data_IF_454602209198
#
_entry.id   IF_454602209198
#
_cell.length_a   1.000
_cell.length_b   1.000
_cell.length_c   1.000
_cell.angle_alpha   90.00
_cell.angle_beta   90.00
_cell.angle_gamma   90.00
#
_symmetry.space_group_name_H-M   'P 1'
#
loop_
_entity.id
_entity.type
_entity.pdbx_description
1 polymer ?
#
# COMPACT_ATOMS: atom_id res chain seq x y z
N UNK A 1 -7.91 4.66 -16.95
CA UNK A 1 -7.18 3.44 -15.77
C UNK A 1 -6.30 4.31 -15.25
N UNK A 2 -5.93 4.46 -13.85
CA UNK A 2 -4.65 4.70 -12.98
C UNK A 2 -3.33 4.19 -13.07
N UNK A 3 -3.27 2.81 -13.71
CA UNK A 3 -2.07 2.10 -12.85
C UNK A 3 -0.77 2.78 -13.01
N UNK A 4 -0.09 2.46 -11.80
CA UNK A 4 1.56 2.81 -11.60
C UNK A 4 1.07 4.42 -11.24
N UNK A 5 -0.12 5.01 -10.69
CA UNK A 5 -0.10 6.39 -10.15
C UNK A 5 -0.20 6.24 -8.80
N UNK A 6 0.51 7.02 -8.01
CA UNK A 6 0.31 7.76 -6.67
C UNK A 6 -0.85 8.00 -6.27
N UNK A 7 -1.78 7.65 -5.15
CA UNK A 7 -2.89 8.47 -4.62
C UNK A 7 -2.86 7.81 -2.80
N UNK A 8 -3.78 8.46 -2.78
CA UNK A 8 -4.13 8.52 -1.05
C UNK A 8 -5.55 8.09 -0.94
N UNK A 9 -5.66 7.02 0.20
CA UNK A 9 -6.64 6.15 0.55
C UNK A 9 -7.88 7.09 1.10
N UNK A 10 -9.33 7.54 0.70
CA UNK A 10 -10.03 8.46 1.12
C UNK A 10 -11.05 7.77 1.76
N UNK A 11 -11.26 6.90 1.53
CA UNK A 11 -12.30 5.73 2.51
C UNK A 11 -12.02 4.05 2.06
N UNK A 12 -12.93 3.82 3.03
CA UNK A 12 -13.01 1.82 2.32
C UNK A 12 -14.17 1.35 3.10
N UNK A 13 -15.11 0.63 2.16
CA UNK A 13 -15.86 -0.17 2.73
C UNK A 13 -15.87 -1.86 2.54
N UNK A 14 -15.37 -2.01 3.72
CA UNK A 14 -14.49 -3.88 4.09
C UNK A 14 -15.44 -4.67 3.48
N UNK A 15 -16.94 -4.34 3.82
CA UNK A 15 -17.33 -5.46 3.37
C UNK A 15 -17.97 -5.93 2.09
N UNK A 16 -17.73 -5.06 1.25
CA UNK A 16 -17.80 -5.04 -0.09
C UNK A 16 -16.35 -5.47 -1.23
N UNK A 17 -14.99 -5.15 -0.41
CA UNK A 17 -13.55 -5.06 -0.51
C UNK A 17 -13.25 -3.45 -1.68
N UNK A 18 -13.66 -2.22 -1.02
CA UNK A 18 -13.97 -1.26 -1.81
C UNK A 18 -13.01 -0.40 -1.46
N UNK A 19 -12.20 -0.16 -2.04
CA UNK A 19 -11.01 1.27 -1.34
C UNK A 19 -11.24 2.59 -2.55
N UNK A 20 -11.64 3.57 -1.85
CA UNK A 20 -11.72 4.48 -2.34
C UNK A 20 -10.44 5.82 -2.31
N UNK A 21 -9.42 5.40 -3.69
CA UNK A 21 -8.21 6.18 -4.10
C UNK A 21 -8.55 8.11 -4.45
N UNK A 22 -8.06 8.71 -3.67
CA UNK A 22 -8.12 10.10 -4.06
C UNK A 22 -6.30 9.76 -5.12
N UNK A 23 -6.44 10.72 -6.56
CA UNK A 23 -5.31 10.91 -7.32
C UNK A 23 -5.34 12.37 -7.32
N UNK A 24 -4.82 12.87 -6.63
CA UNK A 24 -4.62 14.95 -6.91
C UNK A 24 -5.73 15.33 -7.53
N UNK A 25 -5.33 16.34 -8.76
CA UNK A 25 -6.39 16.74 -9.30
C UNK A 25 -7.24 15.58 -10.47
N UNK A 26 -7.03 14.72 -10.48
CA UNK A 26 -7.65 13.46 -11.55
C UNK A 26 -8.58 12.85 -10.85
N UNK A 27 -9.46 13.27 -9.81
CA UNK A 27 -10.69 12.71 -9.00
C UNK A 27 -10.35 11.68 -8.04
N UNK A 28 -11.21 10.76 -7.83
CA UNK A 28 -11.05 9.43 -6.59
C UNK A 28 -11.54 7.96 -8.03
N UNK A 29 -10.92 7.42 -7.91
CA UNK A 29 -11.47 5.89 -7.92
C UNK A 29 -11.70 5.30 -7.03
N UNK A 30 -12.35 3.62 -7.47
CA UNK A 30 -12.37 2.64 -6.36
C UNK A 30 -11.76 1.28 -6.64
N UNK A 31 -11.27 0.63 -6.00
CA UNK A 31 -10.39 -0.60 -6.39
C UNK A 31 -10.33 -1.40 -5.21
N UNK A 32 -10.48 -2.76 -5.83
CA UNK A 32 -9.87 -3.75 -4.72
C UNK A 32 -8.72 -3.74 -3.83
N UNK A 33 -9.03 -4.16 -2.85
CA UNK A 33 -7.49 -4.22 -2.07
C UNK A 33 -6.32 -5.14 -2.57
N UNK A 34 -6.47 -5.92 -3.19
CA UNK A 34 -5.50 -6.66 -4.18
C UNK A 34 -4.53 -6.39 -5.11
N UNK A 35 -5.60 -4.59 -5.64
CA UNK A 35 -5.65 -4.01 -6.77
C UNK A 35 -4.16 -3.02 -6.45
N UNK A 36 -4.00 -2.80 -4.96
CA UNK A 36 -3.92 -1.81 -4.69
C UNK A 36 -2.32 -1.95 -3.97
N UNK A 37 -0.87 -1.48 -4.08
CA UNK A 37 0.29 -1.44 -3.11
C UNK A 37 -0.04 -0.39 -2.30
N UNK A 38 0.34 -0.55 -1.27
CA UNK A 38 0.86 0.72 -0.25
C UNK A 38 2.17 0.72 0.71
N UNK A 39 2.26 1.49 0.94
CA UNK A 39 3.82 2.18 1.61
C UNK A 39 3.99 1.20 2.83
N UNK A 40 5.02 0.83 3.08
CA UNK A 40 5.37 0.45 4.23
C UNK A 40 5.87 1.46 5.63
N UNK A 41 5.28 1.42 6.72
CA UNK A 41 5.58 1.85 7.81
C UNK A 41 6.84 2.83 7.93
N UNK A 42 6.88 3.54 8.36
CA UNK A 42 8.54 4.46 8.60
C UNK A 42 9.49 3.92 8.80
N UNK A 43 9.19 2.99 10.20
CA UNK A 43 9.98 2.36 11.24
C UNK A 43 10.11 1.17 10.83
N UNK A 44 9.67 0.62 9.59
CA UNK A 44 9.62 -0.86 9.04
C UNK A 44 10.52 -0.30 7.54
N UNK A 45 10.26 0.47 7.26
CA UNK A 45 11.12 1.02 5.60
C UNK A 45 12.08 0.92 6.12
N UNK A 46 12.79 2.39 6.68
CA UNK A 46 14.27 2.63 7.58
C UNK A 46 14.47 1.46 7.88
N UNK A 47 13.88 0.53 8.60
CA UNK A 47 15.24 -0.65 9.36
C UNK A 47 15.28 -1.52 8.23
N UNK A 48 14.36 -1.30 7.63
CA UNK A 48 14.70 -2.74 6.34
C UNK A 48 15.84 -2.28 5.40
N UNK A 49 15.88 -0.55 5.01
CA UNK A 49 16.82 -0.14 4.30
C UNK A 49 18.15 -0.23 5.00
N UNK A 50 18.37 -0.06 5.97
CA UNK A 50 19.69 0.32 6.91
C UNK A 50 20.19 -1.68 6.79
N UNK A 51 19.68 -2.77 6.75
CA UNK A 51 19.84 -4.20 6.91
C UNK A 51 20.12 -4.05 5.68
N UNK A 52 19.15 -4.07 4.37
CA UNK A 52 19.73 -4.84 2.99
C UNK A 52 20.31 -3.39 2.32
N UNK A 53 20.61 -2.29 2.79
CA UNK A 53 21.72 -1.81 1.93
C UNK A 53 22.76 -2.27 0.58
N UNK A 54 22.76 -3.48 0.86
CA UNK A 54 24.04 -4.05 0.12
C UNK A 54 23.01 -4.51 -1.70
N UNK A 55 21.88 -4.47 -0.98
CA UNK A 55 21.06 -5.11 -2.25
C UNK A 55 20.34 -4.16 -3.51
N UNK A 56 20.70 -3.06 -2.94
CA UNK A 56 20.12 -1.64 -3.56
C UNK A 56 20.82 -1.03 -4.02
N UNK A 57 20.72 -0.71 -5.59
CA UNK A 57 21.20 0.58 -5.94
C UNK A 57 21.56 1.26 -5.55
N UNK A 58 22.37 2.58 -5.69
CA UNK A 58 22.87 3.50 -4.87
C UNK A 58 21.63 4.81 -5.16
N UNK A 59 21.19 4.94 -6.34
CA UNK A 59 20.24 5.56 -6.56
C UNK A 59 18.76 5.18 -5.77
N UNK A 60 18.64 4.13 -5.70
CA UNK A 60 17.19 3.53 -5.21
C UNK A 60 17.62 4.18 -3.26
N UNK A 61 18.50 3.11 -3.13
CA UNK A 61 18.98 3.69 -1.48
C UNK A 61 18.60 5.29 -1.21
N UNK A 62 18.93 6.15 -2.10
CA UNK A 62 18.79 7.40 -1.68
C UNK A 62 17.61 7.92 -1.39
N UNK A 63 16.77 7.32 -3.00
CA UNK A 63 15.53 7.66 -3.05
C UNK A 63 14.57 7.07 -1.84
N UNK A 64 14.86 5.77 -1.61
CA UNK A 64 14.27 5.44 -0.36
C UNK A 64 14.38 5.95 1.15
N UNK A 65 15.87 6.21 1.24
CA UNK A 65 15.78 6.84 2.69
C UNK A 65 15.39 7.89 2.89
N UNK A 66 15.36 8.81 1.69
CA UNK A 66 14.27 10.52 1.39
C UNK A 66 13.21 9.93 1.70
N UNK A 67 12.51 9.01 0.83
CA UNK A 67 11.06 9.14 1.32
C UNK A 67 10.63 8.04 2.88
N UNK A 68 11.70 7.23 3.37
CA UNK A 68 11.43 7.27 4.79
C UNK A 68 11.37 8.50 6.08
N UNK A 69 12.15 9.57 5.09
CA UNK A 69 12.65 10.33 6.47
C UNK A 69 11.29 11.62 6.18
N UNK A 70 10.69 11.16 5.07
CA UNK A 70 9.12 12.23 4.87
C UNK A 70 8.05 11.66 5.29
N UNK A 71 8.05 10.10 5.65
CA UNK A 71 7.47 9.67 6.63
C UNK A 71 7.00 9.85 7.76
N UNK A 72 8.56 10.26 8.05
CA UNK A 72 8.98 10.80 9.91
C UNK A 72 7.96 12.05 10.11
N UNK A 73 8.67 13.04 9.07
CA UNK A 73 8.48 14.48 9.66
C UNK A 73 8.16 15.39 8.09
N UNK A 74 7.79 14.65 7.12
CA UNK A 74 7.54 15.44 5.71
C UNK A 74 5.91 15.89 5.97
N UNK A 75 5.65 16.86 4.36
CA UNK A 75 4.22 16.82 4.49
C UNK A 75 3.57 15.65 3.63
N UNK A 76 2.25 15.78 3.64
CA UNK A 76 1.75 14.33 2.74
C UNK A 76 2.04 14.60 1.01
N UNK A 77 1.95 16.08 0.66
CA UNK A 77 2.80 16.25 -0.68
C UNK A 77 4.45 15.39 -0.96
N UNK A 78 4.83 16.05 -0.56
CA UNK A 78 6.43 15.50 -0.12
C UNK A 78 6.70 13.86 0.28
N UNK A 79 5.92 13.39 0.68
CA UNK A 79 5.63 11.85 0.86
C UNK A 79 4.98 11.00 -0.84
N UNK A 80 4.23 12.08 -0.98
CA UNK A 80 3.27 11.63 -2.62
C UNK A 80 4.49 11.50 -3.88
N UNK A 81 5.11 13.13 -3.79
CA UNK A 81 6.17 13.14 -4.64
C UNK A 81 7.69 12.28 -4.72
N UNK A 82 8.02 11.75 -3.15
CA UNK A 82 8.74 10.73 -3.07
C UNK A 82 8.02 9.36 -3.62
N UNK A 83 6.93 9.01 -3.28
CA UNK A 83 6.71 7.76 -3.93
C UNK A 83 6.45 8.11 -5.20
N UNK A 84 6.21 8.88 -5.92
CA UNK A 84 5.79 8.90 -7.08
C UNK A 84 7.56 8.74 -7.92
N UNK A 85 8.54 9.77 -7.49
CA UNK A 85 10.14 9.26 -8.13
C UNK A 85 9.93 7.74 -7.88
N UNK A 86 9.80 7.51 -7.34
CA UNK A 86 10.15 5.43 -7.33
C UNK A 86 9.60 4.67 -8.21
N UNK A 87 8.49 5.29 -9.07
CA UNK A 87 7.99 4.80 -10.19
C UNK A 87 9.03 3.96 -11.33
N UNK A 88 9.72 4.46 -11.55
CA UNK A 88 11.04 4.10 -12.71
C UNK A 88 11.89 2.84 -12.42
N UNK A 89 12.02 2.75 -10.76
CA UNK A 89 12.13 1.80 -10.21
C UNK A 89 11.46 0.84 -9.60
N UNK A 90 11.20 -0.58 -10.35
CA UNK A 90 10.43 -1.42 -9.56
C UNK A 90 10.79 -2.22 -8.23
N UNK A 91 12.46 -2.15 -8.10
CA UNK A 91 12.67 -2.94 -7.50
C UNK A 91 12.64 -1.49 -5.77
N UNK A 92 12.89 -0.70 -6.25
CA UNK A 92 12.59 0.10 -5.14
C UNK A 92 11.30 0.31 -4.86
N UNK A 93 9.99 -0.07 -5.54
CA UNK A 93 8.88 0.24 -5.32
C UNK A 93 8.40 -0.96 -5.03
N UNK A 94 8.89 -1.94 -4.90
CA UNK A 94 8.84 -3.33 -4.16
C UNK A 94 9.16 -3.33 -3.17
N UNK A 95 10.31 -2.90 -2.46
CA UNK A 95 11.03 -2.73 -1.22
C UNK A 95 10.35 -1.55 -0.29
N UNK A 96 9.69 -0.55 -0.92
CA UNK A 96 8.86 0.33 0.12
C UNK A 96 7.07 0.01 0.23
N UNK A 97 6.87 -0.99 -0.29
CA UNK A 97 5.07 -0.98 -0.55
C UNK A 97 4.91 -2.71 -0.07
N UNK A 98 3.65 -3.22 0.03
CA UNK A 98 3.22 -4.35 0.19
C UNK A 98 1.85 -4.51 -0.42
N UNK A 99 0.68 -5.30 -0.69
CA UNK A 99 -0.17 -5.25 -0.92
C UNK A 99 -0.94 -4.81 0.16
N UNK A 100 -2.22 -4.21 -0.10
CA UNK A 100 -3.20 -3.73 0.95
C UNK A 100 -3.85 -4.85 1.72
N UNK A 101 -4.39 -5.48 1.18
CA UNK A 101 -4.66 -6.76 1.56
C UNK A 101 -4.09 -7.60 3.01
N UNK A 102 -3.23 -7.90 2.07
CA UNK A 102 -1.75 -8.18 3.78
C UNK A 102 -1.71 -7.31 4.83
N UNK A 103 -1.85 -5.54 4.45
CA UNK A 103 -1.50 -4.37 5.65
C UNK A 103 -3.05 -4.61 6.35
N UNK A 104 -4.46 -4.93 5.52
CA UNK A 104 -5.69 -4.77 6.37
C UNK A 104 -5.75 -6.01 7.00
N UNK A 105 -4.84 -7.56 7.39
CA UNK A 105 -5.41 -8.01 7.32
C UNK A 105 -6.41 -9.12 7.18
N UNK A 106 -6.89 -9.03 5.82
CA UNK A 106 -7.88 -9.55 5.01
C UNK A 106 -7.61 -10.73 4.54
N UNK A 107 -7.71 -11.94 5.28
CA UNK A 107 -8.03 -13.18 5.30
C UNK A 107 -9.36 -13.14 4.87
N UNK A 108 -9.22 -13.68 3.52
CA UNK A 108 -10.95 -13.64 2.77
C UNK A 108 -11.12 -15.04 3.42
N UNK A 109 -10.13 -15.77 3.83
CA UNK A 109 -10.54 -17.42 4.47
C UNK A 109 -11.45 -17.68 5.65
N UNK A 110 -12.09 -16.58 6.28
CA UNK A 110 -12.91 -16.77 7.42
C UNK A 110 -14.39 -16.69 7.19
N UNK A 111 -14.61 -15.84 6.01
CA UNK A 111 -16.35 -15.39 6.38
C UNK A 111 -17.55 -16.50 5.59
N UNK A 112 -16.73 -17.53 4.75
CA UNK A 112 -17.81 -18.37 3.89
C UNK A 112 -18.28 -19.54 4.80
N UNK A 113 -17.94 -19.78 5.92
CA UNK A 113 -18.26 -20.68 7.23
C UNK A 113 -19.55 -20.90 7.79
N UNK A 114 -20.63 -19.47 8.00
CA UNK A 114 -21.82 -19.33 8.67
C UNK A 114 -23.05 -19.29 8.14
N UNK A 115 -23.01 -20.11 7.11
CA UNK A 115 -23.97 -19.88 6.12
C UNK A 115 -24.67 -21.54 6.00
N UNK A 116 -23.63 -22.38 6.36
CA UNK A 116 -24.62 -23.58 5.75
C UNK A 116 -24.80 -24.54 7.40
N UNK A 117 -25.77 -25.39 7.68
CA UNK A 117 -26.65 -26.11 8.30
C UNK A 117 -26.49 -25.16 9.69
N UNK A 118 -28.19 -25.25 10.46
CA UNK A 118 -29.33 -26.61 9.95
C UNK A 118 -30.57 -26.29 10.34
N UNK A 119 -31.12 -27.09 9.25
CA UNK A 119 -32.37 -27.12 9.13
C UNK A 119 -32.32 -28.61 9.96
N UNK A 120 -33.27 -28.58 10.77
CA UNK A 120 -34.01 -29.90 11.55
C UNK A 120 -35.06 -29.60 12.40
N UNK A 121 -36.09 -29.11 12.58
CA UNK A 121 -37.17 -30.33 12.16
C UNK A 121 -37.57 -31.00 13.88
N UNK A 122 -38.43 -30.27 14.13
CA UNK A 122 -39.63 -31.45 15.26
C UNK A 122 -40.81 -30.92 14.65
#
# INVERSE_FOLDING_TARGET
>A
MMRGQAGTVIGADLHSDTIFVAFANKGAGRYQSDALLVLKPHNELYKELLVKVKQLEVADFKNLLRLSMYQSTGSPRQIMESMAALKDSPQALEFATRPLSEMLELDYGADIQQGNSIGLGR
#
